data_IF_238712803141
#
_entry.id   IF_238712803141
#
_cell.length_a   1.000
_cell.length_b   1.000
_cell.length_c   1.000
_cell.angle_alpha   90.00
_cell.angle_beta   90.00
_cell.angle_gamma   90.00
#
_symmetry.space_group_name_H-M   'P 1'
#
loop_
_entity.id
_entity.type
_entity.pdbx_description
1 polymer ?
#
# COMPACT_ATOMS: atom_id res chain seq x y z
N UNK A 1 11.93 -10.41 15.77
CA UNK A 1 12.10 -10.69 14.81
C UNK A 1 12.09 -12.24 14.28
N UNK A 2 12.65 -13.03 15.30
CA UNK A 2 13.13 -14.34 14.99
C UNK A 2 12.07 -15.27 14.76
N UNK A 3 10.60 -15.36 14.81
CA UNK A 3 10.04 -16.61 15.00
C UNK A 3 8.76 -16.14 14.20
N UNK A 4 8.51 -14.54 13.51
CA UNK A 4 7.68 -13.98 12.48
C UNK A 4 8.35 -14.48 11.36
N UNK A 5 9.31 -14.15 10.44
CA UNK A 5 10.24 -14.45 9.84
C UNK A 5 10.15 -15.64 9.00
N UNK A 6 10.78 -17.00 10.46
CA UNK A 6 10.00 -18.30 9.94
C UNK A 6 8.67 -18.26 9.46
N UNK A 7 8.17 -17.88 10.32
CA UNK A 7 6.73 -18.26 9.71
C UNK A 7 6.60 -17.43 8.54
N UNK A 8 7.14 -16.58 7.56
CA UNK A 8 6.87 -15.83 6.20
C UNK A 8 5.54 -14.92 7.23
N UNK A 9 5.67 -14.49 7.83
CA UNK A 9 5.15 -13.38 8.36
C UNK A 9 5.70 -12.12 8.14
N UNK A 10 5.27 -11.22 7.16
CA UNK A 10 5.45 -9.55 6.48
C UNK A 10 5.33 -8.58 7.67
N UNK A 11 5.63 -7.97 8.55
CA UNK A 11 5.67 -7.00 9.67
C UNK A 11 5.90 -6.04 9.25
N UNK A 12 5.49 -4.69 9.57
CA UNK A 12 5.74 -2.96 9.54
C UNK A 12 6.11 -2.79 8.03
N UNK A 13 5.43 -3.42 7.12
CA UNK A 13 5.20 -2.55 6.14
C UNK A 13 4.39 -1.71 5.54
N UNK A 14 4.40 -0.50 4.67
CA UNK A 14 4.27 0.45 4.22
C UNK A 14 2.66 0.41 4.38
N UNK A 15 1.76 1.11 4.70
CA UNK A 15 0.24 1.17 4.22
C UNK A 15 -0.26 2.35 3.01
N UNK A 16 -0.53 2.22 2.37
CA UNK A 16 -1.06 2.89 1.02
C UNK A 16 -2.69 2.60 1.15
N UNK A 17 -3.67 3.79 1.31
CA UNK A 17 -4.58 3.77 1.24
C UNK A 17 -5.45 4.06 0.33
N UNK A 18 -6.10 3.52 -0.97
CA UNK A 18 -6.49 4.09 -1.51
C UNK A 18 -8.41 4.01 -1.41
N UNK A 19 -8.91 4.94 -2.82
CA UNK A 19 -10.82 4.79 -2.59
C UNK A 19 -10.97 3.62 -3.40
N UNK A 20 -10.15 2.44 -3.97
CA UNK A 20 -10.58 1.04 -4.12
C UNK A 20 -9.76 -0.06 -3.92
N UNK A 21 -10.39 -1.47 -4.74
CA UNK A 21 -9.62 -2.26 -4.18
C UNK A 21 -8.76 -2.88 -5.40
N UNK A 22 -8.06 -4.01 -4.71
CA UNK A 22 -7.29 -4.38 -5.99
C UNK A 22 -7.03 -6.23 -4.94
N UNK A 23 -7.51 -6.88 -5.99
CA UNK A 23 -7.49 -8.70 -5.07
C UNK A 23 -6.16 -9.21 -5.56
N UNK A 24 -6.20 -10.20 -4.65
CA UNK A 24 -4.54 -11.21 -5.28
C UNK A 24 -4.84 -11.78 -6.59
N UNK A 25 -3.83 -11.74 -7.08
CA UNK A 25 -3.53 -11.96 -8.80
C UNK A 25 -3.82 -11.07 -9.67
N UNK A 26 -4.10 -9.72 -9.31
CA UNK A 26 -4.35 -8.61 -9.90
C UNK A 26 -3.11 -7.76 -10.54
N UNK A 27 -2.50 -7.60 -11.21
CA UNK A 27 -1.30 -6.70 -11.88
C UNK A 27 -2.26 -5.04 -12.33
N UNK A 28 -2.05 -4.24 -12.52
CA UNK A 28 -2.27 -2.88 -12.03
C UNK A 28 -1.50 -2.17 -12.38
N UNK A 29 -1.39 -0.59 -13.11
CA UNK A 29 -0.31 0.39 -13.26
C UNK A 29 -1.44 1.11 -12.40
N UNK A 30 -0.25 2.28 -11.29
CA UNK A 30 -0.84 3.46 -10.20
C UNK A 30 -0.43 4.97 -11.15
N UNK A 31 -0.79 5.31 -10.76
CA UNK A 31 -0.76 7.39 -10.68
C UNK A 31 -0.45 7.63 -9.32
N UNK A 32 0.43 7.39 -9.14
CA UNK A 32 0.67 7.92 -7.76
C UNK A 32 0.65 9.92 -7.88
N UNK A 33 0.17 10.61 -7.17
CA UNK A 33 0.07 11.91 -7.17
C UNK A 33 0.29 12.62 -5.84
N UNK A 34 -0.57 11.96 -5.03
CA UNK A 34 -0.59 12.49 -3.65
C UNK A 34 0.44 12.65 -3.24
N UNK A 35 0.99 13.85 -2.28
CA UNK A 35 2.47 14.43 -1.44
C UNK A 35 2.96 12.80 -0.42
N UNK A 36 2.24 12.31 0.19
CA UNK A 36 2.47 11.51 1.23
C UNK A 36 2.60 9.91 0.71
N UNK A 37 1.90 10.01 -0.32
CA UNK A 37 1.94 8.52 -0.80
C UNK A 37 3.32 8.73 -1.96
N UNK A 38 3.66 9.94 -2.76
CA UNK A 38 5.00 10.25 -3.48
C UNK A 38 6.25 9.63 -2.31
N UNK A 39 5.89 10.31 -1.27
CA UNK A 39 7.31 10.39 0.00
C UNK A 39 6.79 8.70 0.17
N UNK A 40 5.90 7.81 0.23
CA UNK A 40 6.43 7.05 0.89
C UNK A 40 6.47 5.52 -0.14
N UNK A 41 6.26 5.91 -1.52
CA UNK A 41 6.80 4.89 -2.36
C UNK A 41 8.36 5.47 -2.60
N UNK A 42 8.56 6.63 -2.83
CA UNK A 42 10.46 6.98 -2.82
C UNK A 42 11.41 6.14 -1.70
N UNK A 43 10.64 6.42 -0.46
CA UNK A 43 11.26 5.53 0.33
C UNK A 43 11.27 4.34 0.57
N UNK A 44 10.51 3.74 -0.13
CA UNK A 44 10.22 2.09 -0.11
C UNK A 44 11.20 2.19 -1.37
N UNK A 45 10.67 2.96 -2.55
CA UNK A 45 11.73 2.38 -3.66
C UNK A 45 13.57 2.40 -3.66
N UNK A 46 13.88 3.46 -2.63
CA UNK A 46 14.92 3.64 -2.53
C UNK A 46 15.46 2.36 -1.56
N UNK A 47 15.15 0.91 -0.81
CA UNK A 47 15.14 0.36 -0.32
C UNK A 47 15.54 -0.91 -1.25
N UNK A 48 15.85 -2.15 -0.81
CA UNK A 48 16.33 -3.14 -2.01
C UNK A 48 15.20 -4.18 -2.03
N UNK A 49 14.65 -4.77 -3.63
CA UNK A 49 13.89 -5.37 -3.58
C UNK A 49 14.01 -6.60 -2.65
N UNK A 50 12.27 -7.11 -2.60
CA UNK A 50 11.17 -6.83 -3.24
C UNK A 50 10.88 -5.59 -2.79
N UNK A 51 10.63 -4.57 -3.39
CA UNK A 51 9.29 -3.51 -2.99
C UNK A 51 7.68 -3.83 -2.57
N UNK A 52 7.73 -4.40 -1.21
CA UNK A 52 6.40 -4.80 -0.62
C UNK A 52 5.54 -3.63 0.29
N UNK A 53 4.36 -3.22 0.03
CA UNK A 53 3.39 -2.78 0.63
C UNK A 53 2.06 -3.05 0.95
N UNK A 54 1.49 -2.37 1.60
CA UNK A 54 -0.49 -3.12 1.85
C UNK A 54 -0.92 -2.22 1.35
N UNK A 55 -1.66 -2.79 0.44
CA UNK A 55 -3.33 -1.73 0.33
C UNK A 55 -4.06 -2.10 0.67
N UNK A 56 -4.40 -1.12 1.42
CA UNK A 56 -6.11 -1.19 2.21
C UNK A 56 -7.06 -0.22 1.78
N UNK A 57 -8.11 -0.62 1.49
CA UNK A 57 -9.12 0.51 1.12
C UNK A 57 -9.71 1.31 2.34
N UNK A 58 -9.30 2.17 1.35
CA UNK A 58 -10.27 3.66 1.87
C UNK A 58 -11.60 3.86 1.58
N UNK A 59 -12.61 3.80 2.44
CA UNK A 59 -14.23 4.47 1.80
C UNK A 59 -13.95 5.96 1.27
N UNK A 60 -14.23 6.68 0.31
CA UNK A 60 -14.07 8.00 -0.49
C UNK A 60 -12.54 8.79 -0.15
N UNK A 61 -11.71 7.89 -0.45
CA UNK A 61 -10.19 8.19 -0.43
C UNK A 61 -9.37 8.77 0.12
N UNK A 62 -8.79 9.90 -0.15
CA UNK A 62 -7.88 10.99 0.91
C UNK A 62 -8.61 11.18 1.57
N UNK A 63 -9.84 11.94 1.20
CA UNK A 63 -11.13 12.69 1.79
C UNK A 63 -10.88 12.16 3.45
N UNK A 64 -11.17 10.80 3.33
CA UNK A 64 -11.25 10.18 4.97
C UNK A 64 -10.20 9.87 5.66
N UNK A 65 -8.64 10.45 5.14
CA UNK A 65 -7.57 9.66 5.70
C UNK A 65 -7.11 10.13 6.80
N UNK A 66 -7.78 12.05 7.15
CA UNK A 66 -7.83 12.33 8.61
C UNK A 66 -8.66 12.29 9.50
N UNK A 67 -9.81 11.44 8.89
CA UNK A 67 -11.26 11.64 10.08
C UNK A 67 -11.06 10.27 11.01
N UNK A 68 -11.60 10.54 12.18
CA UNK A 68 -11.21 9.29 13.13
C UNK A 68 -11.76 7.97 13.09
N UNK A 69 -13.21 8.77 11.99
CA UNK A 69 -13.99 7.72 12.07
C UNK A 69 -13.21 6.16 10.70
N UNK A 70 -12.04 6.31 10.37
CA UNK A 70 -11.38 5.40 9.25
C UNK A 70 -10.76 5.17 9.87
N UNK A 71 -9.86 5.22 11.08
CA UNK A 71 -8.53 4.92 11.93
C UNK A 71 -8.48 3.93 11.67
N UNK A 72 -6.87 3.29 11.35
CA UNK A 72 -7.21 1.81 11.45
C UNK A 72 -7.06 1.20 12.21
N UNK A 73 -8.19 0.81 13.16
CA UNK A 73 -8.45 0.51 14.48
C UNK A 73 -9.88 -0.44 14.72
N UNK A 74 -9.69 -1.61 15.20
CA UNK A 74 -10.99 -2.59 15.63
C UNK A 74 -12.09 -1.27 16.24
N UNK A 75 -13.32 -1.14 15.37
CA UNK A 75 -14.52 -0.74 15.86
C UNK A 75 -14.98 0.49 15.07
N UNK A 76 -13.93 1.01 14.02
CA UNK A 76 -13.92 1.89 12.73
C UNK A 76 -14.66 1.38 11.69
N UNK A 77 -14.81 2.36 10.87
CA UNK A 77 -15.82 2.55 9.22
C UNK A 77 -13.99 1.55 8.37
N UNK A 78 -13.09 1.66 9.27
CA UNK A 78 -11.91 1.44 8.45
C UNK A 78 -11.59 -0.08 8.21
N UNK A 79 -11.76 -0.43 7.13
CA UNK A 79 -10.92 -2.37 6.46
C UNK A 79 -9.47 -2.60 7.33
N UNK A 80 -9.60 -3.48 8.17
CA UNK A 80 -8.42 -4.24 8.61
C UNK A 80 -7.81 -5.13 7.37
N UNK A 81 -8.22 -5.15 6.59
CA UNK A 81 -7.85 -6.47 6.02
C UNK A 81 -7.62 -5.64 4.53
N UNK A 82 -6.60 -5.97 3.83
CA UNK A 82 -5.67 -5.22 2.27
C UNK A 82 -5.84 -6.21 1.65
N UNK A 83 -4.33 -6.01 0.47
CA UNK A 83 -4.02 -6.87 -0.29
C UNK A 83 -2.42 -6.48 -0.23
N UNK A 84 -1.61 -7.79 -0.34
CA UNK A 84 0.12 -7.21 -0.25
C UNK A 84 0.43 -6.88 -1.61
N UNK A 85 1.06 -5.99 -2.22
CA UNK A 85 1.14 -5.65 -3.24
C UNK A 85 2.72 -5.59 -3.53
N UNK A 86 3.57 -6.15 -4.56
CA UNK A 86 4.68 -5.47 -4.56
C UNK A 86 4.28 -4.66 -5.81
N UNK A 87 5.97 -4.08 -5.94
CA UNK A 87 6.02 -3.13 -6.80
C UNK A 87 7.03 -3.46 -8.04
N UNK A 88 6.84 -3.58 -9.29
CA UNK A 88 7.50 -4.46 -9.97
C UNK A 88 8.24 -3.35 -10.80
N UNK A 89 7.96 -2.41 -11.26
CA UNK A 89 8.55 -1.19 -11.68
C UNK A 89 8.35 0.27 -11.90
N UNK A 90 8.89 1.15 -11.73
CA UNK A 90 8.82 2.96 -11.58
C UNK A 90 9.04 3.65 -12.70
N UNK A 91 8.43 4.44 -13.39
CA UNK A 91 8.27 5.55 -13.82
C UNK A 91 8.19 6.69 -13.09
N UNK A 92 9.36 7.62 -12.84
CA UNK A 92 9.12 8.84 -13.05
C UNK A 92 8.86 9.62 -13.19
N UNK A 93 7.63 10.64 -13.40
CA UNK A 93 7.29 11.32 -14.14
C UNK A 93 7.83 12.84 -14.20
N UNK A 94 7.65 13.43 -14.96
CA UNK A 94 8.54 14.84 -14.87
C UNK A 94 8.13 16.14 -14.06
N UNK A 95 6.93 16.03 -13.55
CA UNK A 95 5.78 16.39 -12.59
C UNK A 95 5.66 15.80 -11.11
N UNK A 96 6.90 15.00 -10.99
CA UNK A 96 7.16 14.10 -9.81
C UNK A 96 5.80 13.27 -8.67
N UNK A 97 5.14 12.83 -10.32
CA UNK A 97 4.77 12.18 -9.63
C UNK A 97 5.23 10.72 -10.27
N UNK A 98 4.55 9.42 -9.69
CA UNK A 98 5.01 8.02 -9.75
C UNK A 98 3.96 7.28 -10.86
N UNK A 99 4.70 6.82 -11.97
CA UNK A 99 3.84 5.35 -12.55
C UNK A 99 4.06 4.14 -11.91
N UNK A 100 3.52 3.45 -11.44
CA UNK A 100 4.01 2.09 -10.67
C UNK A 100 3.52 1.13 -11.41
N UNK A 101 4.56 -0.32 -11.65
CA UNK A 101 3.62 -1.35 -12.17
C UNK A 101 3.72 -2.11 -10.81
N UNK A 102 2.66 -2.52 -10.52
CA UNK A 102 2.04 -3.54 -9.04
C UNK A 102 1.47 -4.44 -9.63
N UNK A 103 1.60 -5.83 -8.89
CA UNK A 103 1.09 -6.92 -8.56
C UNK A 103 0.56 -6.88 -7.24
N UNK A 104 -0.90 -7.56 -7.28
CA UNK A 104 -1.33 -8.10 -5.59
C UNK A 104 -0.83 -9.59 -5.67
N UNK A 105 0.16 -9.81 -4.64
CA UNK A 105 0.59 -11.02 -4.44
C UNK A 105 -0.78 -12.06 -3.61
N UNK A 106 -1.16 -11.63 -1.97
CA UNK A 106 -2.05 -12.28 -1.40
C UNK A 106 -2.65 -11.33 -0.44
N UNK A 107 -3.93 -11.60 0.22
CA UNK A 107 -4.62 -10.64 1.63
C UNK A 107 -3.27 -10.66 2.76
N UNK A 108 -3.50 -8.86 2.86
CA UNK A 108 -2.81 -8.61 4.58
C UNK A 108 -3.93 -8.23 5.22
N UNK A 109 -3.76 -8.44 6.43
CA UNK A 109 -4.03 -7.26 7.59
C UNK A 109 -3.07 -6.08 8.37
N UNK A 110 -4.25 -5.47 8.12
CA UNK A 110 -4.13 -4.17 8.96
C UNK A 110 -3.39 -4.09 10.58
#
# INVERSE_FOLDING_TARGET
KGDSARLGLLLELPVARWGFNILPHHRTVLNVHQPQYTLMFETLLASAEPWLYAHVLLPGGVANLAKPEFALESGTEAPLQGTLMQVFAVQREVDSRLTLLVQAAAAAAA
#
